data_IF_461976479968
#
_entry.id   IF_461976479968
#
_cell.length_a   1.000
_cell.length_b   1.000
_cell.length_c   1.000
_cell.angle_alpha   90.00
_cell.angle_beta   90.00
_cell.angle_gamma   90.00
#
_symmetry.space_group_name_H-M   'P 1'
#
loop_
_entity.id
_entity.type
_entity.pdbx_description
1 polymer ?
#
# COMPACT_ATOMS: atom_id res chain seq x y z
N UNK A 1 -14.94 -27.00 -55.79
CA UNK A 1 -13.89 -27.52 -55.04
C UNK A 1 -13.08 -26.42 -54.54
N UNK A 2 -12.96 -25.88 -53.01
CA UNK A 2 -11.71 -25.11 -52.67
C UNK A 2 -12.19 -24.87 -51.17
N UNK A 3 -11.71 -25.84 -50.57
CA UNK A 3 -11.89 -25.33 -48.88
C UNK A 3 -10.90 -24.33 -48.85
N UNK A 4 -10.81 -23.32 -47.97
CA UNK A 4 -9.77 -22.21 -47.62
C UNK A 4 -9.47 -22.53 -45.87
N UNK A 5 -8.60 -23.41 -45.68
CA UNK A 5 -8.32 -23.72 -44.47
C UNK A 5 -7.41 -22.39 -44.18
N UNK A 6 -8.13 -21.29 -42.86
CA UNK A 6 -7.20 -20.60 -42.38
C UNK A 6 -6.66 -21.25 -41.08
N UNK A 7 -5.26 -21.02 -40.80
CA UNK A 7 -4.86 -21.65 -39.72
C UNK A 7 -4.80 -19.96 -38.69
N UNK A 8 -5.39 -21.19 -37.43
CA UNK A 8 -4.58 -20.65 -36.23
C UNK A 8 -3.60 -20.56 -35.36
N UNK A 9 -2.85 -19.65 -35.89
CA UNK A 9 -2.09 -18.59 -35.45
C UNK A 9 -1.83 -18.82 -33.86
N UNK A 10 -1.47 -19.96 -32.86
CA UNK A 10 -1.51 -20.09 -30.90
C UNK A 10 -0.08 -18.70 -31.02
N UNK A 11 -0.24 -17.95 -31.14
CA UNK A 11 1.14 -17.00 -30.45
C UNK A 11 0.64 -17.20 -28.43
N UNK A 12 1.80 -18.35 -28.45
CA UNK A 12 2.06 -18.20 -26.62
C UNK A 12 2.99 -16.95 -26.13
N UNK A 13 2.46 -15.85 -26.07
CA UNK A 13 3.17 -15.09 -25.62
C UNK A 13 3.59 -15.44 -23.56
N UNK A 14 4.68 -15.75 -23.63
CA UNK A 14 5.02 -16.05 -22.36
C UNK A 14 5.93 -14.92 -21.83
N UNK A 15 4.91 -14.43 -21.13
CA UNK A 15 4.99 -12.60 -21.13
C UNK A 15 6.37 -12.58 -19.37
N UNK A 16 7.45 -12.66 -20.18
CA UNK A 16 8.33 -11.55 -18.82
C UNK A 16 6.98 -10.63 -18.05
N UNK A 17 6.46 -10.39 -17.46
CA UNK A 17 6.18 -9.35 -16.53
C UNK A 17 6.83 -9.09 -16.14
N UNK A 18 7.57 -7.84 -16.35
CA UNK A 18 8.20 -6.85 -16.07
C UNK A 18 8.34 -6.70 -14.60
N UNK A 19 9.04 -6.43 -13.69
CA UNK A 19 8.80 -5.80 -12.20
C UNK A 19 7.93 -4.31 -11.83
N UNK A 20 7.93 -3.92 -12.92
CA UNK A 20 6.76 -2.60 -12.96
C UNK A 20 5.37 -2.69 -13.11
N UNK A 21 4.93 -4.14 -13.84
CA UNK A 21 3.96 -4.67 -14.03
C UNK A 21 3.08 -5.02 -12.50
N UNK A 22 3.86 -5.91 -12.41
CA UNK A 22 3.76 -6.66 -10.99
C UNK A 22 3.60 -5.49 -9.67
N UNK A 23 4.23 -4.56 -9.68
CA UNK A 23 3.97 -3.22 -8.49
C UNK A 23 2.69 -2.19 -8.95
N UNK A 24 2.36 -2.18 -10.31
CA UNK A 24 1.71 -1.61 -10.79
C UNK A 24 0.10 -2.79 -10.21
N UNK A 25 0.10 -3.69 -10.13
CA UNK A 25 -0.96 -4.45 -10.04
C UNK A 25 -1.20 -4.66 -8.63
N UNK A 26 0.12 -4.98 -7.32
CA UNK A 26 0.03 -4.45 -6.40
C UNK A 26 -0.75 -3.44 -5.77
N UNK A 27 -0.76 -2.20 -6.57
CA UNK A 27 -1.83 -1.13 -6.27
C UNK A 27 -3.25 -0.73 -6.99
N UNK A 28 -3.54 -2.05 -7.70
CA UNK A 28 -4.44 -2.03 -8.30
C UNK A 28 -5.03 -1.31 -9.48
N UNK A 29 -3.56 -0.91 -10.55
CA UNK A 29 -3.42 -0.95 -11.69
C UNK A 29 -3.33 0.27 -11.94
N UNK A 30 -2.83 1.24 -13.21
CA UNK A 30 -2.38 1.77 -14.01
C UNK A 30 -3.08 3.33 -13.10
N UNK A 31 -4.81 3.53 -12.66
CA UNK A 31 -5.22 4.44 -12.05
C UNK A 31 -4.81 4.70 -10.74
N UNK A 32 -4.23 3.66 -10.00
CA UNK A 32 -4.49 4.31 -8.85
C UNK A 32 -2.47 4.37 -8.38
N UNK A 33 -1.89 3.93 -9.29
CA UNK A 33 -0.58 4.53 -9.77
C UNK A 33 -0.50 6.16 -9.78
N UNK A 34 -1.45 6.12 -10.94
CA UNK A 34 -1.96 7.85 -10.82
C UNK A 34 -1.77 8.55 -9.46
N UNK A 35 -2.98 7.80 -8.56
CA UNK A 35 -3.14 8.89 -7.46
C UNK A 35 -1.98 8.36 -6.69
N UNK A 36 -0.94 7.38 -6.36
CA UNK A 36 0.46 7.43 -6.10
C UNK A 36 1.19 8.33 -6.44
N UNK A 37 1.30 9.09 -7.68
CA UNK A 37 2.29 9.48 -8.53
C UNK A 37 1.76 11.40 -8.19
N UNK A 38 0.96 11.58 -8.39
CA UNK A 38 0.72 12.84 -8.07
C UNK A 38 -0.90 13.03 -7.45
N UNK A 39 -1.00 12.82 -6.48
CA UNK A 39 -2.70 13.04 -5.73
C UNK A 39 -2.78 14.53 -5.17
N UNK A 40 -3.95 14.43 -5.49
CA UNK A 40 -4.60 15.72 -4.95
C UNK A 40 -4.52 15.92 -3.91
N UNK A 41 -4.59 14.98 -2.68
CA UNK A 41 -4.32 15.26 -1.57
C UNK A 41 -3.55 13.59 -0.91
N UNK A 42 -3.03 13.57 -0.02
CA UNK A 42 -2.56 13.12 0.96
C UNK A 42 -2.72 13.01 2.25
N UNK A 43 -3.78 11.81 2.83
CA UNK A 43 -3.73 11.61 4.40
C UNK A 43 -3.32 10.43 5.07
N UNK A 44 -2.91 10.47 6.35
CA UNK A 44 -2.41 9.08 7.16
C UNK A 44 -3.07 9.65 8.58
N UNK A 45 -2.98 7.89 9.10
CA UNK A 45 -3.90 7.58 10.27
C UNK A 45 -2.68 6.73 11.43
N UNK A 46 -2.97 6.97 12.04
CA UNK A 46 -2.22 5.54 13.54
C UNK A 46 -3.51 4.56 13.33
N UNK A 47 -3.03 3.31 13.14
CA UNK A 47 -4.17 2.43 12.86
C UNK A 47 -3.42 1.01 14.21
N UNK A 48 -4.44 0.29 13.90
CA UNK A 48 -4.16 -1.20 14.70
C UNK A 48 -5.01 -2.36 13.70
N UNK A 49 -5.02 -3.28 14.23
CA UNK A 49 -5.80 -4.33 14.29
C UNK A 49 -6.68 -4.64 15.41
N UNK A 50 -8.02 -4.72 14.97
CA UNK A 50 -8.91 -5.29 16.42
C UNK A 50 -8.78 -5.79 17.65
N UNK A 51 -7.91 -7.07 17.10
CA UNK A 51 -7.54 -8.10 17.83
C UNK A 51 -6.44 -7.33 19.14
N UNK A 52 -5.59 -6.68 18.65
CA UNK A 52 -4.19 -6.06 18.84
C UNK A 52 -4.39 -4.72 20.06
N UNK A 53 -5.79 -3.95 19.41
CA UNK A 53 -5.83 -3.02 20.50
C UNK A 53 -6.16 -3.62 22.30
N UNK A 54 -5.34 -2.62 23.06
CA UNK A 54 -5.26 -2.97 24.73
C UNK A 54 -6.03 -2.74 25.12
N UNK A 55 -6.77 -3.42 25.54
CA UNK A 55 -8.33 -2.73 26.42
C UNK A 55 -7.99 -1.78 27.56
N UNK A 56 -9.38 -0.87 27.43
CA UNK A 56 -9.45 0.45 27.47
C UNK A 56 -9.00 1.44 26.80
N UNK A 57 -8.26 1.20 25.74
CA UNK A 57 -7.55 1.97 24.05
C UNK A 57 -9.55 2.64 23.82
N UNK A 58 -9.50 4.16 23.81
CA UNK A 58 -10.35 4.52 22.90
C UNK A 58 -10.07 4.42 21.59
N UNK A 59 -11.02 4.31 20.42
CA UNK A 59 -10.71 4.31 19.05
C UNK A 59 -11.61 5.42 18.30
N UNK A 60 -10.90 5.83 17.26
CA UNK A 60 -11.91 6.82 16.54
C UNK A 60 -12.68 6.05 15.45
N UNK A 61 -12.68 4.78 15.61
CA UNK A 61 -13.81 4.63 14.27
C UNK A 61 -13.45 3.73 13.40
N UNK A 62 -13.29 3.27 12.21
CA UNK A 62 -12.71 2.46 11.44
C UNK A 62 -12.12 2.90 10.14
N UNK A 63 -11.03 2.75 9.28
CA UNK A 63 -10.87 2.33 8.23
C UNK A 63 -9.91 1.12 7.19
N UNK A 64 -11.26 1.17 6.58
CA UNK A 64 -11.74 -0.43 6.52
C UNK A 64 -11.60 -1.36 6.96
N UNK A 65 -10.35 -2.56 7.32
CA UNK A 65 -10.99 -3.49 7.99
C UNK A 65 -9.66 -3.21 9.38
N UNK A 66 -9.55 -2.10 10.02
CA UNK A 66 -8.81 -2.02 10.90
C UNK A 66 -9.34 -0.67 11.89
N UNK A 67 -8.78 -0.50 13.26
CA UNK A 67 -9.63 0.43 13.74
C UNK A 67 -8.37 1.69 13.58
N UNK A 68 -8.81 2.94 13.97
CA UNK A 68 -8.39 4.43 14.30
C UNK A 68 -8.09 4.23 15.44
N UNK A 69 -6.51 5.15 15.99
CA UNK A 69 -6.53 5.57 16.87
C UNK A 69 -6.12 6.72 17.44
N UNK A 70 -5.68 7.18 15.93
CA UNK A 70 -5.67 8.80 15.80
C UNK A 70 -5.38 9.41 14.29
N UNK A 71 -5.28 10.60 14.00
CA UNK A 71 -5.55 11.18 12.78
C UNK A 71 -7.12 11.26 12.38
N UNK A 72 -7.53 12.14 10.92
CA UNK A 72 -6.62 12.18 10.05
C UNK A 72 -5.06 12.77 10.30
N UNK A 73 -3.89 12.87 9.68
CA UNK A 73 -3.24 13.84 9.95
C UNK A 73 -3.01 14.46 8.21
N UNK A 74 -2.74 15.27 8.06
CA UNK A 74 -2.23 15.74 6.49
C UNK A 74 -0.79 15.68 6.46
N UNK A 75 -0.53 14.76 4.97
CA UNK A 75 0.90 14.94 4.68
C UNK A 75 1.47 15.50 3.85
N UNK A 76 2.51 15.70 3.62
CA UNK A 76 3.21 17.30 3.37
C UNK A 76 3.57 16.54 1.69
N UNK A 77 3.50 17.66 1.19
CA UNK A 77 3.68 16.90 -0.89
C UNK A 77 4.73 16.44 -0.80
N UNK A 78 6.09 16.68 0.17
CA UNK A 78 7.78 16.24 0.06
C UNK A 78 7.62 14.83 0.64
N UNK A 79 6.65 15.17 2.18
CA UNK A 79 7.05 13.64 2.22
C UNK A 79 6.04 12.38 1.80
N UNK A 80 4.84 13.20 1.28
CA UNK A 80 4.06 12.13 0.53
C UNK A 80 4.71 11.36 -0.79
N UNK A 81 5.36 12.36 -1.74
CA UNK A 81 6.41 11.92 -3.06
C UNK A 81 7.46 11.39 -2.06
N UNK A 82 7.66 11.65 -1.80
CA UNK A 82 9.20 10.11 -0.86
C UNK A 82 8.88 9.22 -0.41
N UNK A 83 7.89 9.01 0.28
CA UNK A 83 7.04 7.60 -0.02
C UNK A 83 6.64 7.11 -1.31
N UNK A 84 5.56 7.29 -1.59
CA UNK A 84 5.63 6.92 -2.88
C UNK A 84 7.02 6.85 -4.15
N UNK A 85 7.90 7.63 -3.78
CA UNK A 85 9.00 7.25 -4.77
C UNK A 85 9.96 5.89 -4.05
N UNK A 86 9.71 5.17 -3.06
CA UNK A 86 9.92 4.10 -2.33
C UNK A 86 9.37 3.04 -2.92
N UNK A 87 7.94 3.39 -2.95
CA UNK A 87 6.63 2.60 -3.10
C UNK A 87 6.76 1.98 -4.23
N UNK A 88 7.27 2.97 -5.44
CA UNK A 88 6.99 2.31 -7.16
C UNK A 88 7.98 1.91 -7.53
N UNK A 89 9.04 1.43 -6.69
CA UNK A 89 10.18 0.68 -7.08
C UNK A 89 9.99 -1.10 -6.74
N UNK A 90 10.87 -1.96 -7.50
CA UNK A 90 10.51 -2.98 -7.44
C UNK A 90 11.58 -3.52 -6.18
N UNK A 91 10.71 -3.45 -5.18
CA UNK A 91 11.32 -4.07 -4.18
C UNK A 91 10.36 -5.00 -2.92
N UNK A 92 9.46 -5.27 -3.20
CA UNK A 92 8.82 -6.71 -2.99
C UNK A 92 9.75 -7.88 -3.14
N UNK A 93 9.06 -9.37 -2.61
CA UNK A 93 9.44 -10.38 -2.17
C UNK A 93 8.13 -11.14 -2.76
N UNK A 94 8.13 -10.75 -4.11
CA UNK A 94 7.06 -11.40 -5.15
C UNK A 94 7.02 -13.37 -5.15
N UNK A 95 8.20 -14.02 -4.63
CA UNK A 95 7.70 -15.42 -4.84
C UNK A 95 7.77 -16.11 -2.84
N UNK A 96 7.99 -15.44 -1.75
CA UNK A 96 7.66 -15.75 -0.50
C UNK A 96 6.76 -14.88 0.13
N UNK A 97 5.69 -15.98 0.80
CA UNK A 97 4.71 -14.83 1.57
C UNK A 97 5.44 -15.14 2.98
N UNK A 98 4.99 -13.94 3.97
CA UNK A 98 5.24 -13.91 5.46
C UNK A 98 3.62 -14.97 6.34
N UNK A 99 4.21 -15.41 6.81
CA UNK A 99 3.05 -16.43 7.80
C UNK A 99 2.52 -15.29 8.82
N UNK A 100 2.59 -14.15 8.85
CA UNK A 100 2.10 -13.14 9.77
C UNK A 100 0.59 -12.21 9.53
N UNK A 101 0.02 -12.66 10.84
CA UNK A 101 -1.19 -11.94 10.55
C UNK A 101 -1.05 -10.22 10.98
N UNK A 102 -1.03 -9.28 9.65
CA UNK A 102 -0.47 -7.54 9.93
C UNK A 102 -1.47 -7.24 11.03
N UNK A 103 -0.65 -6.44 11.58
CA UNK A 103 -1.43 -5.34 12.59
C UNK A 103 -0.79 -3.78 12.27
N UNK A 104 -1.50 -3.55 11.08
CA UNK A 104 -0.72 -2.42 10.37
C UNK A 104 -0.83 -1.15 11.74
N UNK A 105 0.56 -0.49 11.85
CA UNK A 105 0.49 0.65 12.94
C UNK A 105 0.03 2.12 12.22
N UNK A 106 0.23 1.72 10.68
CA UNK A 106 0.19 3.35 9.83
C UNK A 106 -0.49 3.27 8.78
N UNK A 107 -1.40 3.95 8.64
CA UNK A 107 -2.52 4.11 7.25
C UNK A 107 -2.22 5.73 6.55
N UNK A 108 -1.71 5.58 5.06
CA UNK A 108 -1.76 6.08 4.21
C UNK A 108 -2.85 6.24 3.03
N UNK A 109 -3.50 7.54 2.84
CA UNK A 109 -4.61 7.02 1.54
C UNK A 109 -4.22 8.67 0.55
N UNK A 110 -4.02 7.75 -0.69
CA UNK A 110 -3.25 9.21 -1.52
C UNK A 110 -4.91 9.14 -2.58
N UNK A 111 -5.17 10.11 -2.64
CA UNK A 111 -6.55 10.38 -3.37
C UNK A 111 -6.28 11.39 -4.77
N UNK A 112 -6.94 10.91 -5.67
CA UNK A 112 -6.77 11.89 -7.03
C UNK A 112 -8.43 11.43 -7.70
N UNK A 113 -8.98 12.71 -7.73
CA UNK A 113 -10.37 12.96 -8.57
C UNK A 113 -11.24 11.69 -7.15
N UNK A 114 -11.81 11.18 -7.97
CA UNK A 114 -12.84 9.87 -6.89
C UNK A 114 -12.35 8.69 -6.83
N UNK A 115 -10.60 8.54 -6.79
CA UNK A 115 -10.03 7.74 -6.25
C UNK A 115 -9.46 7.40 -5.06
N UNK A 116 -9.15 6.47 -4.26
CA UNK A 116 -8.50 6.22 -2.80
C UNK A 116 -7.86 5.20 -2.88
N UNK A 117 -6.43 5.20 -2.95
CA UNK A 117 -5.27 4.44 -2.92
C UNK A 117 -5.26 4.23 -1.51
N UNK A 118 -5.38 3.33 -0.71
CA UNK A 118 -4.98 3.17 1.21
C UNK A 118 -4.11 2.71 0.76
N UNK A 119 -3.07 2.65 1.95
CA UNK A 119 -2.04 1.57 1.97
C UNK A 119 -1.68 1.65 3.81
N UNK A 120 -2.30 0.40 3.89
CA UNK A 120 -1.41 -0.28 5.27
C UNK A 120 -0.33 -0.75 5.62
N UNK A 121 0.41 0.00 6.88
CA UNK A 121 1.74 -0.70 7.05
C UNK A 121 1.73 -1.32 8.40
N UNK A 122 2.29 -2.66 8.02
CA UNK A 122 2.70 -2.88 9.65
C UNK A 122 4.06 -3.20 9.56
N UNK A 123 4.98 -2.13 10.45
CA UNK A 123 6.43 -2.11 10.11
C UNK A 123 6.72 -3.23 11.39
N UNK A 124 6.25 -4.27 11.90
CA UNK A 124 6.55 -5.42 12.67
C UNK A 124 7.39 -6.47 11.95
N UNK A 125 6.57 -6.67 10.78
CA UNK A 125 6.46 -7.93 9.63
C UNK A 125 6.92 -7.24 8.64
N UNK A 126 6.94 -5.88 8.17
CA UNK A 126 6.90 -5.57 6.89
C UNK A 126 5.89 -5.57 5.70
N UNK A 127 5.11 -6.30 6.29
CA UNK A 127 3.88 -6.41 5.17
C UNK A 127 2.99 -4.41 5.11
N UNK A 128 2.87 -4.74 3.84
CA UNK A 128 1.97 -3.64 3.34
C UNK A 128 0.50 -4.24 2.83
N UNK A 129 -0.60 -3.65 2.91
CA UNK A 129 -1.83 -4.27 2.23
C UNK A 129 -2.61 -3.00 2.02
N UNK A 130 -2.77 -3.15 0.53
CA UNK A 130 -3.20 -1.80 -0.83
C UNK A 130 -5.14 -2.26 -0.66
N UNK A 131 -5.17 -1.36 -0.55
CA UNK A 131 -6.72 -1.16 -0.67
C UNK A 131 -7.58 0.34 -1.77
N UNK A 132 -8.56 -0.05 -2.87
CA UNK A 132 -9.07 0.97 -3.61
C UNK A 132 -10.70 1.23 -3.65
N UNK A 133 -10.58 2.05 -3.31
CA UNK A 133 -11.82 2.66 -3.11
C UNK A 133 -12.63 1.48 -1.94
N UNK A 134 -11.85 1.53 -0.75
CA UNK A 134 -12.52 0.27 0.30
C UNK A 134 -12.05 -1.01 0.13
N UNK A 135 -12.00 -1.46 -1.06
CA UNK A 135 -11.46 -2.86 -1.25
C UNK A 135 -10.37 -3.16 -1.64
N UNK A 136 -10.30 -4.22 -0.79
CA UNK A 136 -8.88 -5.31 -0.81
C UNK A 136 -8.38 -5.35 -2.22
N UNK A 137 -6.88 -4.80 -2.90
CA UNK A 137 -6.54 -5.12 -4.10
C UNK A 137 -5.05 -5.74 -3.98
N UNK A 138 -4.46 -5.62 -3.15
CA UNK A 138 -3.08 -6.36 -2.68
C UNK A 138 -2.46 -6.38 -1.46
N UNK A 139 -1.49 -6.77 -1.27
CA UNK A 139 -0.35 -6.89 -0.15
C UNK A 139 0.72 -7.70 -0.33
N UNK A 140 1.67 -7.16 0.06
CA UNK A 140 3.16 -7.77 -0.17
C UNK A 140 4.25 -7.15 0.69
N UNK A 141 5.23 -7.39 0.67
CA UNK A 141 6.56 -7.81 1.88
C UNK A 141 7.54 -5.97 1.79
N UNK A 142 7.91 -5.42 2.26
CA UNK A 142 8.33 -3.97 1.89
C UNK A 142 10.04 -3.91 2.70
N UNK A 143 10.12 -5.41 3.42
CA UNK A 143 11.74 -5.05 4.22
C UNK A 143 12.81 -4.29 3.70
N UNK A 144 12.68 -4.50 2.34
CA UNK A 144 13.79 -3.37 1.45
C UNK A 144 13.96 -2.00 1.70
N UNK A 145 12.81 -1.43 2.19
CA UNK A 145 12.30 -0.26 2.32
C UNK A 145 12.41 0.22 3.73
N UNK A 146 12.24 -1.10 4.73
CA UNK A 146 11.39 -0.42 6.11
C UNK A 146 12.23 0.60 6.80
N UNK A 147 13.28 0.98 6.89
CA UNK A 147 14.07 2.13 7.45
C UNK A 147 13.91 2.87 6.69
N UNK A 148 13.89 3.15 5.85
CA UNK A 148 13.46 4.55 4.55
C UNK A 148 12.20 4.90 4.83
N UNK A 149 11.10 4.03 4.72
CA UNK A 149 10.05 4.16 5.04
C UNK A 149 9.44 4.79 6.07
N UNK A 150 10.07 4.07 7.22
CA UNK A 150 9.87 4.65 8.67
C UNK A 150 10.43 6.02 9.07
N UNK A 151 11.52 6.59 8.49
CA UNK A 151 11.96 8.02 8.41
C UNK A 151 11.06 8.78 7.93
N UNK A 152 10.30 8.42 6.62
CA UNK A 152 9.24 9.40 6.17
C UNK A 152 7.98 9.50 7.33
N UNK A 153 7.55 8.22 7.55
CA UNK A 153 6.25 8.21 8.36
C UNK A 153 6.50 8.82 10.21
N UNK A 154 7.59 8.58 10.48
CA UNK A 154 8.41 9.70 11.54
C UNK A 154 8.09 11.19 11.56
N UNK A 155 8.06 11.56 10.50
CA UNK A 155 8.18 12.92 9.58
C UNK A 155 6.75 13.75 9.91
N UNK A 156 5.73 12.54 9.53
CA UNK A 156 4.12 12.60 9.54
C UNK A 156 3.55 12.80 11.31
N UNK A 157 4.38 11.82 11.95
CA UNK A 157 3.96 11.53 13.42
C UNK A 157 4.82 12.25 14.01
N UNK A 158 4.97 13.61 14.48
CA UNK A 158 6.24 13.92 15.32
C UNK A 158 5.69 13.77 16.47
N UNK A 159 4.77 13.80 17.16
CA UNK A 159 4.76 13.42 18.40
C UNK A 159 3.66 12.08 18.96
N UNK A 160 3.96 11.11 18.33
CA UNK A 160 3.38 10.34 18.13
C UNK A 160 4.31 8.85 19.09
N UNK A 161 4.35 8.90 20.48
CA UNK A 161 5.61 8.04 20.87
C UNK A 161 5.61 6.45 20.45
N UNK A 162 4.77 5.87 20.03
CA UNK A 162 4.89 4.48 19.08
C UNK A 162 5.51 4.67 18.06
N UNK A 163 4.85 5.46 17.04
CA UNK A 163 5.83 6.06 15.39
C UNK A 163 7.34 6.34 15.83
N UNK A 164 7.09 6.86 17.11
CA UNK A 164 8.75 7.40 16.90
C UNK A 164 9.69 6.32 17.44
N UNK A 165 9.37 5.31 17.67
CA UNK A 165 10.25 3.91 18.48
C UNK A 165 10.11 2.91 16.67
N UNK A 166 9.32 3.29 15.83
CA UNK A 166 9.76 2.86 14.58
C UNK A 166 11.48 2.37 14.06
#
# INVERSE_FOLDING_TARGET
MKTLLCALLLTATLGCQSGSARVEQLFGGPQTMAALRAPDSTLAWRTSAKFAVKEGTETKGKLADYVILNGPVPVKESISTAIAGLLKKDIYEWNMAKGCEPIPGVAIEYTKGGDKLLIFFCFECDILLTYLNSKRVGGEDFDRIHRALAIEVKKIFTNDPAIQKL
#
